data_IF_415617766809
#
_entry.id   IF_415617766809
#
_cell.length_a   1.000
_cell.length_b   1.000
_cell.length_c   1.000
_cell.angle_alpha   90.00
_cell.angle_beta   90.00
_cell.angle_gamma   90.00
#
_symmetry.space_group_name_H-M   'P 1'
#
loop_
_entity.id
_entity.type
_entity.pdbx_description
1 polymer ?
#
# COMPACT_ATOMS: atom_id res chain seq x y z
N UNK A 1 -26.08 -12.03 27.20
CA UNK A 1 -26.46 -11.95 25.93
C UNK A 1 -25.29 -11.19 24.72
N UNK A 2 -24.15 -11.35 25.60
CA UNK A 2 -22.44 -10.39 24.78
C UNK A 2 -21.66 -11.82 23.67
N UNK A 3 -22.51 -12.89 23.69
CA UNK A 3 -21.77 -13.49 22.59
C UNK A 3 -22.68 -13.33 21.25
N UNK A 4 -23.64 -12.57 21.20
CA UNK A 4 -24.14 -12.13 19.95
C UNK A 4 -23.66 -11.50 19.62
N UNK A 5 -23.34 -10.29 20.19
CA UNK A 5 -22.60 -8.94 20.09
C UNK A 5 -21.45 -9.28 18.98
N UNK A 6 -20.31 -10.00 19.56
CA UNK A 6 -19.20 -10.82 18.99
C UNK A 6 -19.85 -11.11 17.24
N UNK A 7 -20.62 -12.51 17.96
CA UNK A 7 -21.09 -13.00 16.54
C UNK A 7 -22.01 -11.91 15.31
N UNK A 8 -22.16 -11.00 15.99
CA UNK A 8 -23.00 -9.90 15.21
C UNK A 8 -21.67 -9.12 14.54
N UNK A 9 -20.61 -8.88 15.06
CA UNK A 9 -19.73 -8.25 14.52
C UNK A 9 -19.07 -8.53 13.76
N UNK A 10 -18.20 -10.20 13.87
CA UNK A 10 -17.39 -11.20 12.94
C UNK A 10 -18.16 -11.20 11.69
N UNK A 11 -20.09 -11.74 11.37
CA UNK A 11 -20.56 -11.42 10.60
C UNK A 11 -20.56 -10.32 9.52
N UNK A 12 -20.83 -8.96 10.77
CA UNK A 12 -20.48 -7.49 9.45
C UNK A 12 -19.34 -7.36 8.95
N UNK A 13 -17.75 -7.83 9.89
CA UNK A 13 -17.01 -8.02 9.53
C UNK A 13 -16.78 -8.78 8.28
N UNK A 14 -17.25 -10.07 8.17
CA UNK A 14 -17.04 -11.18 7.14
C UNK A 14 -17.72 -10.64 5.60
N UNK A 15 -18.93 -10.01 6.00
CA UNK A 15 -19.50 -9.02 4.67
C UNK A 15 -18.34 -7.88 4.08
N UNK A 16 -18.29 -6.97 4.65
CA UNK A 16 -16.96 -6.19 4.36
C UNK A 16 -16.11 -6.49 3.78
N UNK A 17 -15.47 -7.17 4.56
CA UNK A 17 -14.05 -8.25 3.86
C UNK A 17 -14.74 -8.67 2.32
N UNK A 18 -15.77 -9.18 1.99
CA UNK A 18 -15.56 -9.87 0.68
C UNK A 18 -16.42 -8.48 -0.28
N UNK A 19 -16.87 -8.08 0.68
CA UNK A 19 -17.19 -6.66 -0.22
C UNK A 19 -16.23 -5.65 -0.41
N UNK A 20 -15.20 -5.74 -0.10
CA UNK A 20 -13.57 -5.29 0.07
C UNK A 20 -12.64 -6.39 -0.93
N UNK A 21 -12.99 -7.17 -0.99
CA UNK A 21 -12.24 -8.52 -1.86
C UNK A 21 -12.90 -8.43 -3.52
N UNK A 22 -14.07 -7.94 -3.55
CA UNK A 22 -14.66 -7.87 -5.06
C UNK A 22 -14.20 -6.35 -5.29
N UNK A 23 -14.30 -5.40 -4.84
CA UNK A 23 -13.64 -4.26 -5.10
C UNK A 23 -12.87 -3.90 -5.85
N UNK A 24 -11.42 -4.47 -4.89
CA UNK A 24 -10.13 -4.87 -4.93
C UNK A 24 -9.84 -5.51 -6.56
N UNK A 25 -10.27 -6.45 -6.53
CA UNK A 25 -10.41 -7.45 -7.19
C UNK A 25 -10.56 -7.01 -8.82
N UNK A 26 -11.62 -6.27 -8.72
CA UNK A 26 -12.54 -5.80 -9.98
C UNK A 26 -11.68 -4.52 -10.50
N UNK A 27 -11.29 -3.64 -9.14
CA UNK A 27 -10.13 -2.42 -9.45
C UNK A 27 -8.85 -2.98 -10.23
N UNK A 28 -7.75 -4.20 -9.74
CA UNK A 28 -6.70 -4.34 -10.10
C UNK A 28 -6.80 -5.25 -11.33
N UNK A 29 -8.26 -6.31 -11.54
CA UNK A 29 -8.28 -6.63 -12.91
C UNK A 29 -7.99 -5.15 -14.15
N UNK A 30 -9.16 -4.48 -14.04
CA UNK A 30 -9.31 -3.25 -14.70
C UNK A 30 -8.26 -2.63 -14.88
N UNK A 31 -6.85 -2.47 -14.26
CA UNK A 31 -5.96 -1.65 -14.53
C UNK A 31 -5.19 -2.73 -15.94
N UNK A 32 -5.33 -4.00 -15.56
CA UNK A 32 -4.72 -4.77 -17.09
C UNK A 32 -5.32 -5.17 -18.20
N UNK A 33 -5.90 -4.68 -18.35
CA UNK A 33 -7.79 -4.16 -19.10
C UNK A 33 -7.31 -2.87 -20.10
N UNK A 34 -7.31 -1.95 -19.14
CA UNK A 34 -7.47 -0.65 -19.54
C UNK A 34 -5.93 0.25 -20.74
N UNK A 35 -4.99 -0.80 -21.11
CA UNK A 35 -4.19 -0.45 -22.21
C UNK A 35 -3.31 -2.03 -22.31
N UNK A 36 -3.12 -2.14 -23.97
CA UNK A 36 -2.26 -2.89 -24.25
C UNK A 36 -1.00 -2.33 -24.27
N UNK A 37 -0.57 -1.09 -24.14
CA UNK A 37 0.77 -0.74 -24.47
C UNK A 37 1.60 -1.18 -22.88
N UNK A 38 2.81 -1.94 -22.85
CA UNK A 38 2.98 -2.16 -22.05
C UNK A 38 3.94 -0.94 -21.09
N UNK A 39 4.38 -0.13 -22.23
CA UNK A 39 5.08 1.26 -21.24
C UNK A 39 3.90 1.78 -20.59
N UNK A 40 2.76 1.97 -20.92
CA UNK A 40 1.63 2.69 -20.50
C UNK A 40 0.88 2.01 -18.62
N UNK A 41 1.59 0.74 -18.50
CA UNK A 41 0.84 -0.18 -17.80
C UNK A 41 1.30 0.56 -16.25
N UNK A 42 2.88 0.66 -16.13
CA UNK A 42 3.69 1.13 -14.94
C UNK A 42 3.21 3.01 -14.87
N UNK A 43 2.43 3.66 -15.46
CA UNK A 43 1.91 4.89 -15.20
C UNK A 43 0.86 4.58 -14.38
N UNK A 44 -0.39 3.44 -14.96
CA UNK A 44 -1.74 3.39 -13.93
C UNK A 44 -1.24 2.90 -12.70
N UNK A 45 -0.17 2.16 -12.21
CA UNK A 45 0.59 1.83 -11.10
C UNK A 45 0.99 2.98 -10.11
N UNK A 46 1.59 4.10 -10.87
CA UNK A 46 1.84 5.44 -10.12
C UNK A 46 0.30 6.14 -9.62
N UNK A 47 -0.50 5.92 -10.85
CA UNK A 47 -2.43 6.83 -10.47
C UNK A 47 -2.74 6.12 -8.78
N UNK A 48 -2.59 4.67 -8.89
CA UNK A 48 -2.98 3.83 -8.09
C UNK A 48 -2.12 4.48 -7.11
N UNK A 49 -1.37 4.39 -6.61
CA UNK A 49 -0.48 4.54 -5.86
C UNK A 49 -0.46 6.04 -4.90
N UNK A 50 -0.73 6.93 -6.01
CA UNK A 50 -0.58 8.03 -5.72
C UNK A 50 -2.34 8.16 -4.69
N UNK A 51 -3.22 7.31 -5.45
CA UNK A 51 -4.56 7.56 -5.49
C UNK A 51 -4.57 6.87 -3.58
N UNK A 52 -3.97 5.82 -3.42
CA UNK A 52 -4.14 5.13 -1.92
C UNK A 52 -3.22 5.90 -1.04
N UNK A 53 -2.22 6.87 -1.42
CA UNK A 53 -1.23 7.59 -0.67
C UNK A 53 -2.58 9.04 0.12
N UNK A 54 -2.81 9.23 -1.02
CA UNK A 54 -3.40 10.55 -0.65
C UNK A 54 -4.68 10.10 0.11
N UNK A 55 -5.36 9.22 -0.26
CA UNK A 55 -6.61 8.72 0.83
C UNK A 55 -6.25 8.13 1.98
N UNK A 56 -5.17 7.53 2.10
CA UNK A 56 -4.87 6.95 3.52
C UNK A 56 -4.11 8.18 4.36
N UNK A 57 -3.55 8.68 3.55
CA UNK A 57 -2.88 10.21 4.62
C UNK A 57 -3.57 11.34 4.98
N UNK A 58 -5.04 11.39 3.87
CA UNK A 58 -5.67 11.94 4.37
C UNK A 58 -6.70 11.60 5.88
N UNK A 59 -6.94 10.33 5.64
CA UNK A 59 -7.57 9.34 6.71
C UNK A 59 -6.47 9.85 8.50
N UNK A 60 -5.30 9.44 8.26
CA UNK A 60 -4.57 9.23 8.88
C UNK A 60 -4.14 10.68 9.08
N UNK A 61 -4.38 12.10 8.60
CA UNK A 61 -4.11 13.31 9.03
C UNK A 61 -5.32 14.18 9.46
N UNK A 62 -6.81 13.72 9.42
CA UNK A 62 -7.69 14.03 9.63
C UNK A 62 -8.42 13.47 10.98
N UNK A 63 -8.50 12.12 10.62
CA UNK A 63 -9.06 11.60 12.16
C UNK A 63 -8.49 11.80 13.10
N UNK A 64 -7.41 11.87 13.55
CA UNK A 64 -6.79 12.10 14.65
C UNK A 64 -6.73 14.07 15.26
N UNK A 65 -7.16 14.61 13.96
CA UNK A 65 -7.81 16.19 14.76
C UNK A 65 -9.20 15.91 14.68
N UNK A 66 -9.93 14.90 14.03
CA UNK A 66 -11.40 14.61 14.43
C UNK A 66 -11.28 14.28 15.65
N UNK A 67 -10.92 12.98 16.23
CA UNK A 67 -10.44 12.71 17.44
C UNK A 67 -10.42 13.21 18.61
N UNK A 68 -9.67 14.41 18.43
CA UNK A 68 -9.41 15.47 19.24
C UNK A 68 -10.97 16.36 20.11
N UNK A 69 -11.64 16.44 19.43
CA UNK A 69 -13.32 16.92 19.14
C UNK A 69 -14.60 16.21 19.99
N UNK A 70 -13.68 14.96 20.52
CA UNK A 70 -14.58 13.75 21.24
C UNK A 70 -13.91 13.98 22.53
N UNK A 71 -15.02 13.37 23.53
CA UNK A 71 -14.86 12.79 25.00
C UNK A 71 -14.28 11.06 24.63
N UNK A 72 -12.97 10.89 24.52
CA UNK A 72 -12.91 8.97 24.16
C UNK A 72 -12.18 9.07 23.44
N UNK A 73 -11.75 10.48 22.48
CA UNK A 73 -11.14 10.26 20.87
C UNK A 73 -11.79 9.04 20.32
N UNK A 74 -10.79 8.23 20.12
CA UNK A 74 -11.11 7.09 19.11
C UNK A 74 -12.10 5.62 19.41
N UNK A 75 -11.95 5.58 20.95
CA UNK A 75 -13.11 5.15 21.20
C UNK A 75 -14.87 5.82 21.47
N UNK A 76 -14.60 6.79 21.21
CA UNK A 76 -16.42 7.68 21.36
C UNK A 76 -17.05 7.27 20.36
N UNK A 77 -18.34 6.74 20.40
CA UNK A 77 -19.35 6.68 19.31
C UNK A 77 -19.96 7.88 18.79
N UNK A 78 -19.19 9.16 19.05
CA UNK A 78 -19.66 10.46 18.36
C UNK A 78 -18.80 10.02 17.19
N UNK A 79 -17.77 10.10 17.29
CA UNK A 79 -16.19 10.36 16.54
C UNK A 79 -17.00 9.34 15.16
N UNK A 80 -17.09 8.09 15.50
CA UNK A 80 -17.64 7.34 14.44
C UNK A 80 -18.98 7.76 13.29
N UNK A 81 -20.09 8.47 14.70
CA UNK A 81 -21.39 8.61 14.22
C UNK A 81 -20.71 9.78 12.86
N UNK A 82 -19.73 10.53 12.91
CA UNK A 82 -19.71 11.57 12.70
C UNK A 82 -18.70 11.44 11.13
N UNK A 83 -18.02 10.64 11.31
CA UNK A 83 -16.60 9.78 10.20
C UNK A 83 -17.06 8.77 9.61
N UNK A 84 -18.03 7.84 9.85
CA UNK A 84 -18.34 7.28 8.81
C UNK A 84 -19.50 7.42 7.94
N UNK A 85 -20.19 8.32 8.06
CA UNK A 85 -21.20 9.01 6.62
C UNK A 85 -20.62 9.93 5.71
N UNK A 86 -19.16 10.56 6.37
CA UNK A 86 -18.72 11.54 5.99
C UNK A 86 -17.73 10.59 4.68
N UNK A 87 -17.20 9.91 5.28
CA UNK A 87 -16.17 8.34 4.24
C UNK A 87 -17.37 7.87 3.13
N UNK A 88 -18.59 6.89 3.86
CA UNK A 88 -19.19 6.72 2.72
C UNK A 88 -19.32 8.02 1.43
N UNK A 89 -20.06 8.98 1.92
CA UNK A 89 -20.17 10.32 0.81
C UNK A 89 -19.38 10.36 -0.20
N UNK A 90 -17.69 10.29 0.44
CA UNK A 90 -16.50 9.97 -0.34
C UNK A 90 -16.49 9.04 -1.00
N UNK A 91 -16.26 7.70 -0.28
CA UNK A 91 -16.38 6.43 -1.38
C UNK A 91 -17.39 6.25 -2.65
N UNK A 92 -18.60 6.80 -2.51
CA UNK A 92 -19.65 6.67 -3.32
C UNK A 92 -19.56 7.93 -4.76
N UNK A 93 -19.13 9.08 -4.02
CA UNK A 93 -18.52 10.06 -5.40
C UNK A 93 -17.53 9.61 -6.00
N UNK A 94 -16.43 9.34 -5.16
CA UNK A 94 -15.11 8.35 -5.86
C UNK A 94 -15.56 7.41 -7.04
N UNK A 95 -16.20 6.33 -6.79
CA UNK A 95 -16.99 5.35 -7.17
C UNK A 95 -17.85 6.06 -8.47
N UNK A 96 -18.59 6.82 -8.31
CA UNK A 96 -19.55 7.08 -9.64
C UNK A 96 -18.13 7.81 -10.30
N UNK A 97 -17.20 8.80 -9.92
CA UNK A 97 -16.47 9.01 -11.22
C UNK A 97 -15.47 8.41 -11.65
N UNK A 98 -14.85 6.85 -10.69
CA UNK A 98 -14.08 6.35 -11.40
C UNK A 98 -15.14 5.31 -12.57
N UNK A 99 -16.35 4.89 -11.98
CA UNK A 99 -17.59 4.07 -13.63
C UNK A 99 -17.78 4.95 -14.69
N UNK A 100 -17.61 6.52 -14.35
CA UNK A 100 -17.77 7.37 -15.32
C UNK A 100 -16.47 7.53 -16.41
N UNK A 101 -15.25 7.38 -15.29
CA UNK A 101 -14.13 7.57 -16.02
C UNK A 101 -13.70 6.17 -17.45
N UNK A 102 -14.50 4.94 -17.04
CA UNK A 102 -14.26 3.77 -17.32
C UNK A 102 -15.36 3.72 -18.38
N UNK A 103 -16.32 4.45 -18.37
CA UNK A 103 -18.05 4.01 -19.03
C UNK A 103 -17.35 4.00 -20.97
N UNK A 104 -16.48 4.77 -21.23
CA UNK A 104 -15.82 4.33 -22.58
C UNK A 104 -15.77 3.39 -23.66
N UNK A 105 -14.55 2.62 -22.29
CA UNK A 105 -13.88 1.57 -22.46
C UNK A 105 -14.62 0.27 -21.93
N UNK A 106 -15.11 0.60 -21.28
CA UNK A 106 -15.97 -0.75 -20.45
C UNK A 106 -17.62 -0.84 -21.24
N UNK A 107 -17.64 -1.36 -22.45
CA UNK A 107 -18.48 -1.71 -23.26
C UNK A 107 -18.81 -2.95 -24.21
N UNK A 108 -19.68 -3.69 -23.89
CA UNK A 108 -20.15 -5.04 -24.71
C UNK A 108 -19.48 -5.20 -25.85
N UNK A 109 -19.27 -4.21 -26.62
CA UNK A 109 -18.79 -4.32 -27.95
C UNK A 109 -17.48 -4.54 -28.01
N UNK A 110 -16.64 -4.18 -27.42
CA UNK A 110 -15.16 -4.52 -26.63
C UNK A 110 -14.67 -6.00 -26.22
N UNK A 111 -16.11 -6.59 -25.44
CA UNK A 111 -15.80 -7.89 -25.30
C UNK A 111 -15.34 -8.86 -26.23
N UNK A 112 -14.39 -9.59 -25.78
CA UNK A 112 -14.28 -10.89 -26.91
C UNK A 112 -13.69 -10.64 -28.07
N UNK A 113 -13.12 -9.64 -28.78
CA UNK A 113 -12.77 -8.69 -30.06
C UNK A 113 -11.55 -9.81 -30.44
N UNK A 114 -10.96 -10.41 -29.10
CA UNK A 114 -9.83 -11.73 -29.11
C UNK A 114 -10.43 -12.97 -29.76
N UNK A 115 -11.50 -12.99 -30.19
CA UNK A 115 -11.81 -14.27 -31.56
C UNK A 115 -12.17 -16.08 -30.73
N UNK A 116 -11.96 -15.89 -29.12
CA UNK A 116 -12.28 -17.36 -28.68
C UNK A 116 -13.24 -17.22 -27.49
N UNK A 117 -14.41 -18.33 -27.71
CA UNK A 117 -15.62 -18.26 -26.88
C UNK A 117 -15.12 -18.07 -25.67
N UNK A 118 -15.22 -17.83 -24.55
CA UNK A 118 -14.56 -17.93 -23.36
C UNK A 118 -15.46 -19.26 -22.76
N UNK A 119 -15.06 -20.55 -22.77
CA UNK A 119 -15.45 -21.60 -21.83
C UNK A 119 -15.07 -21.34 -21.03
N UNK A 120 -16.62 -22.04 -19.93
CA UNK A 120 -16.37 -22.06 -18.47
C UNK A 120 -15.02 -23.05 -18.23
N UNK A 121 -13.72 -21.88 -18.00
CA UNK A 121 -12.88 -22.66 -16.97
C UNK A 121 -13.56 -22.99 -15.78
N UNK A 122 -13.21 -24.43 -15.55
CA UNK A 122 -13.44 -25.12 -14.13
C UNK A 122 -12.55 -24.65 -13.03
N UNK A 123 -12.33 -24.06 -11.86
CA UNK A 123 -11.21 -23.90 -10.85
C UNK A 123 -10.01 -24.86 -11.06
N UNK A 124 -9.99 -26.06 -11.24
CA UNK A 124 -9.05 -27.23 -11.37
C UNK A 124 -8.28 -26.77 -12.37
N UNK A 125 -8.75 -26.20 -13.33
CA UNK A 125 -7.89 -25.67 -14.70
C UNK A 125 -7.26 -24.49 -14.70
N UNK A 126 -7.84 -23.63 -13.73
CA UNK A 126 -7.15 -22.49 -13.30
C UNK A 126 -5.95 -22.51 -12.25
N UNK A 127 -5.60 -23.74 -11.55
CA UNK A 127 -4.33 -24.00 -10.99
C UNK A 127 -3.64 -24.96 -11.76
N UNK A 128 -4.00 -26.27 -12.74
CA UNK A 128 -3.48 -26.45 -13.46
C UNK A 128 -2.84 -25.31 -14.42
N UNK A 129 -3.26 -24.37 -15.33
CA UNK A 129 -2.27 -22.43 -15.91
C UNK A 129 -1.39 -22.32 -14.91
N UNK A 130 -1.82 -22.09 -13.69
CA UNK A 130 -0.71 -21.10 -12.56
C UNK A 130 0.06 -22.64 -11.98
N UNK A 131 0.22 -23.91 -12.11
CA UNK A 131 1.23 -24.69 -12.17
C UNK A 131 1.90 -25.18 -13.23
N UNK A 132 1.41 -24.61 -14.34
CA UNK A 132 2.40 -24.76 -15.73
C UNK A 132 2.70 -23.80 -16.09
N UNK A 133 2.89 -22.15 -15.37
CA UNK A 133 3.29 -21.10 -15.60
C UNK A 133 4.38 -20.79 -14.82
N UNK A 134 5.50 -21.11 -14.63
CA UNK A 134 6.64 -20.81 -13.54
C UNK A 134 6.78 -18.98 -13.10
N UNK A 135 7.11 -18.37 -14.10
CA UNK A 135 6.97 -16.86 -14.20
C UNK A 135 6.08 -16.52 -13.19
N UNK A 136 4.58 -16.55 -13.47
CA UNK A 136 3.63 -16.85 -12.79
C UNK A 136 4.06 -16.95 -10.78
N UNK A 137 4.27 -18.33 -10.72
CA UNK A 137 4.47 -18.56 -9.91
C UNK A 137 5.34 -17.98 -8.94
N UNK A 138 6.67 -17.53 -9.40
CA UNK A 138 7.29 -16.57 -8.94
C UNK A 138 7.12 -15.29 -9.00
N UNK A 139 6.27 -14.80 -9.46
CA UNK A 139 5.69 -13.80 -9.19
C UNK A 139 4.60 -13.30 -8.07
N UNK A 140 4.11 -14.52 -7.77
CA UNK A 140 3.29 -14.72 -7.10
C UNK A 140 3.40 -14.76 -5.39
N UNK A 141 4.78 -15.41 -5.42
CA UNK A 141 5.55 -15.53 -4.12
C UNK A 141 6.32 -14.19 -4.01
N UNK A 142 6.87 -13.42 -5.06
CA UNK A 142 7.56 -11.92 -4.85
C UNK A 142 6.08 -11.59 -4.69
N UNK A 143 5.29 -11.04 -5.16
CA UNK A 143 4.16 -10.21 -4.58
C UNK A 143 3.20 -10.63 -3.11
N UNK A 144 3.44 -11.66 -2.79
CA UNK A 144 2.59 -11.99 -1.40
C UNK A 144 4.00 -11.33 -0.68
N UNK A 145 5.39 -11.85 -0.36
CA UNK A 145 6.45 -11.34 0.08
C UNK A 145 6.21 -9.97 0.18
N UNK A 146 6.21 -8.76 -0.63
CA UNK A 146 5.82 -7.66 -0.70
C UNK A 146 4.44 -7.34 -0.17
N UNK A 147 3.54 -7.66 -0.60
CA UNK A 147 2.48 -7.43 0.36
C UNK A 147 1.96 -7.66 1.79
N UNK A 148 3.34 -8.46 2.55
CA UNK A 148 3.73 -9.46 3.63
C UNK A 148 4.64 -7.95 4.88
N UNK A 149 5.58 -7.44 3.71
CA UNK A 149 5.86 -6.49 4.24
C UNK A 149 5.89 -5.17 4.47
N UNK A 150 4.61 -4.99 3.37
CA UNK A 150 4.07 -4.19 3.83
C UNK A 150 3.04 -3.80 4.69
N UNK A 151 2.26 -4.87 4.83
CA UNK A 151 1.28 -5.35 6.31
C UNK A 151 2.09 -5.43 7.47
N UNK A 152 3.66 -5.65 7.56
CA UNK A 152 4.41 -5.63 9.11
C UNK A 152 4.33 -4.35 8.73
N UNK A 153 5.18 -3.21 8.22
CA UNK A 153 6.06 -2.31 8.20
C UNK A 153 4.66 -1.04 8.47
N UNK A 154 3.57 -1.23 8.05
CA UNK A 154 2.64 -0.05 8.53
C UNK A 154 1.75 -0.86 9.58
N UNK A 155 2.03 -1.82 10.04
CA UNK A 155 1.05 -2.15 11.17
C UNK A 155 1.58 -1.07 12.29
N UNK A 156 0.08 -0.56 13.17
CA UNK A 156 0.65 -0.12 13.62
C UNK A 156 1.11 -0.62 15.38
N UNK A 157 1.07 -1.42 15.67
CA UNK A 157 1.51 -2.17 16.65
C UNK A 157 2.97 -2.34 16.58
N UNK A 158 3.46 -2.40 15.56
CA UNK A 158 5.00 -2.75 15.21
C UNK A 158 5.49 -1.22 14.83
N UNK A 159 5.13 -0.15 14.63
CA UNK A 159 4.75 1.01 14.92
C UNK A 159 5.17 1.70 16.16
N UNK A 160 4.16 1.16 17.35
CA UNK A 160 4.34 1.82 17.87
C UNK A 160 5.19 0.65 19.18
N UNK A 161 5.47 -0.57 18.55
CA UNK A 161 6.83 -0.94 19.03
C UNK A 161 8.35 -0.58 19.00
N UNK A 162 8.41 -0.06 17.81
CA UNK A 162 9.63 0.53 17.22
C UNK A 162 9.68 2.07 17.60
N UNK A 163 8.62 2.76 17.46
CA UNK A 163 8.71 4.26 17.95
C UNK A 163 8.75 4.63 19.49
N UNK A 164 7.93 3.84 20.29
CA UNK A 164 7.27 3.78 21.78
C UNK A 164 8.78 3.00 22.69
N UNK A 165 8.37 1.56 22.18
CA UNK A 165 8.86 0.94 22.91
C UNK A 165 11.34 0.55 23.02
N UNK A 166 11.19 0.69 21.75
CA UNK A 166 12.72 1.16 21.12
C UNK A 166 13.54 2.34 21.17
N UNK A 167 12.80 3.30 20.51
CA UNK A 167 12.79 4.74 20.40
C UNK A 167 12.35 5.91 21.57
N UNK A 168 11.82 5.23 22.30
CA UNK A 168 11.15 6.55 23.24
C UNK A 168 9.86 7.43 23.19
N UNK A 169 9.61 7.36 21.97
CA UNK A 169 9.09 8.53 21.45
C UNK A 169 7.94 8.52 20.57
N UNK A 170 6.79 7.88 20.96
CA UNK A 170 5.79 7.30 19.60
C UNK A 170 5.03 8.60 19.01
N UNK A 171 4.98 9.60 19.88
CA UNK A 171 4.07 10.99 19.52
C UNK A 171 5.06 11.97 18.73
N UNK A 172 6.13 11.68 19.34
CA UNK A 172 6.92 12.61 18.49
C UNK A 172 7.40 12.40 17.42
N UNK A 173 7.54 11.15 17.09
CA UNK A 173 8.62 10.33 15.67
C UNK A 173 7.50 9.52 14.80
N UNK A 174 5.76 9.65 15.11
CA UNK A 174 5.07 8.64 14.18
C UNK A 174 4.83 9.82 13.30
N UNK A 175 4.18 10.64 13.61
CA UNK A 175 3.92 11.91 12.52
C UNK A 175 4.73 12.12 11.36
N UNK A 176 5.86 12.87 12.38
CA UNK A 176 7.33 13.48 11.17
C UNK A 176 7.71 12.00 10.36
N UNK A 177 7.68 11.25 10.45
CA UNK A 177 8.42 9.73 9.96
C UNK A 177 7.35 9.49 8.91
N UNK A 178 5.94 9.47 9.27
CA UNK A 178 5.22 9.44 8.44
C UNK A 178 5.22 10.38 6.85
N UNK A 179 5.12 11.59 7.33
CA UNK A 179 5.25 12.78 6.34
C UNK A 179 6.57 12.35 5.61
N UNK A 180 7.85 12.33 6.26
CA UNK A 180 9.14 12.17 5.28
C UNK A 180 8.97 10.94 4.79
N UNK A 181 8.51 9.82 5.25
CA UNK A 181 8.30 8.38 4.05
C UNK A 181 7.22 8.81 2.98
N UNK A 182 6.79 9.86 3.32
CA UNK A 182 5.68 9.66 1.82
C UNK A 182 6.64 10.84 1.43
N UNK A 183 7.24 11.96 1.78
CA UNK A 183 8.02 12.86 0.74
C UNK A 183 9.59 12.04 0.37
N UNK A 184 9.71 11.29 0.79
CA UNK A 184 10.76 10.41 0.26
C UNK A 184 10.41 9.79 -0.81
N UNK A 185 9.01 8.63 -0.92
CA UNK A 185 8.46 7.76 -1.76
C UNK A 185 8.66 8.77 -3.04
N UNK A 186 7.85 9.83 -3.11
CA UNK A 186 7.58 11.03 -4.41
C UNK A 186 8.90 10.49 -5.43
N UNK A 187 10.03 10.91 -5.35
CA UNK A 187 11.16 10.64 -5.97
C UNK A 187 11.50 9.25 -6.39
N UNK A 188 10.98 8.43 -5.76
CA UNK A 188 11.54 6.59 -6.06
C UNK A 188 10.33 6.02 -6.72
N UNK A 189 9.05 6.73 -6.73
CA UNK A 189 7.98 6.14 -8.19
C UNK A 189 8.48 7.05 -9.43
N UNK A 190 8.62 8.43 -9.16
CA UNK A 190 9.40 9.03 -10.43
C UNK A 190 10.55 7.98 -11.09
N UNK A 191 11.86 7.20 -10.52
CA UNK A 191 13.13 6.67 -10.36
C UNK A 191 12.04 5.22 -11.08
N UNK A 192 11.14 4.86 -10.27
CA UNK A 192 10.42 3.25 -10.44
C UNK A 192 10.03 3.18 -11.63
N UNK A 193 9.77 4.04 -12.04
CA UNK A 193 8.85 4.15 -13.56
C UNK A 193 9.85 4.18 -14.44
N UNK A 194 10.42 5.21 -14.62
CA UNK A 194 11.69 5.75 -15.12
C UNK A 194 12.87 4.57 -15.57
N UNK A 195 12.90 3.49 -14.63
CA UNK A 195 13.68 2.52 -14.29
C UNK A 195 13.01 1.48 -15.62
N UNK A 196 11.92 0.74 -14.91
CA UNK A 196 10.79 -0.01 -15.85
C UNK A 196 10.64 0.24 -17.07
N UNK A 197 10.45 1.49 -17.27
CA UNK A 197 10.25 1.98 -18.92
C UNK A 197 11.82 1.78 -19.77
N UNK A 198 12.50 2.02 -19.36
CA UNK A 198 13.92 1.95 -19.76
C UNK A 198 14.62 0.16 -19.88
N UNK A 199 14.37 -0.68 -18.49
CA UNK A 199 14.95 -1.64 -17.90
C UNK A 199 14.12 -2.71 -17.83
N UNK A 200 13.04 -2.75 -17.92
CA UNK A 200 11.91 -3.42 -17.34
C UNK A 200 11.11 -3.71 -16.29
N UNK A 201 10.27 -3.69 -15.93
CA UNK A 201 9.59 -4.28 -14.89
C UNK A 201 10.41 -4.79 -13.22
N UNK A 202 10.80 -6.37 -13.93
CA UNK A 202 11.58 -7.30 -13.22
C UNK A 202 13.11 -6.09 -12.58
N UNK A 203 13.48 -5.58 -13.07
CA UNK A 203 14.92 -5.32 -13.05
C UNK A 203 14.61 -3.83 -12.15
N UNK A 204 13.44 -2.96 -12.43
CA UNK A 204 13.03 -1.80 -11.30
C UNK A 204 12.48 -2.51 -10.04
N UNK A 205 12.20 -3.60 -9.85
CA UNK A 205 12.00 -3.74 -8.70
C UNK A 205 12.60 -4.58 -7.97
N UNK A 206 13.83 -5.41 -8.67
CA UNK A 206 15.06 -6.08 -8.09
C UNK A 206 15.95 -5.47 -7.14
N UNK A 207 15.98 -3.99 -8.33
CA UNK A 207 16.74 -2.82 -7.66
C UNK A 207 16.27 -2.12 -6.41
N UNK A 208 15.51 -1.22 -6.90
CA UNK A 208 14.49 -0.66 -5.55
C UNK A 208 14.49 -1.54 -4.16
N UNK A 209 13.66 -2.76 -4.57
CA UNK A 209 13.82 -3.99 -2.89
C UNK A 209 15.31 -3.98 -2.79
N UNK A 210 16.30 -4.35 -3.35
CA UNK A 210 17.74 -4.39 -2.75
C UNK A 210 17.72 -3.07 -2.32
N UNK A 211 17.81 -2.07 -2.47
CA UNK A 211 18.29 -0.68 -2.05
C UNK A 211 17.10 -0.51 -0.31
N UNK A 212 15.61 -0.73 -0.55
CA UNK A 212 15.26 -0.76 0.50
C UNK A 212 15.51 -1.72 1.26
N UNK A 213 15.91 -3.25 1.12
CA UNK A 213 16.86 -3.89 1.73
C UNK A 213 17.81 -3.59 2.80
N UNK A 214 18.91 -3.02 1.96
CA UNK A 214 20.29 -2.41 2.44
C UNK A 214 19.80 -1.09 3.69
N UNK A 215 18.69 -0.84 3.37
CA UNK A 215 18.49 0.52 4.15
C UNK A 215 17.79 0.36 5.56
N UNK A 216 17.28 -0.68 5.40
CA UNK A 216 16.49 -1.46 6.78
C UNK A 216 17.32 -2.10 7.36
N UNK A 217 18.34 -3.30 6.71
CA UNK A 217 19.59 -4.24 7.33
C UNK A 217 20.74 -2.84 7.99
N UNK A 218 20.79 -0.98 7.45
CA UNK A 218 21.35 -0.27 8.23
C UNK A 218 20.22 0.29 9.38
N UNK A 219 19.22 0.61 9.18
CA UNK A 219 18.38 0.90 10.22
C UNK A 219 18.62 -0.23 11.62
N UNK A 220 18.64 -1.31 11.47
CA UNK A 220 18.36 -2.67 12.01
C UNK A 220 19.90 -2.60 13.15
N UNK A 221 20.88 -2.23 11.55
CA UNK A 221 22.67 -2.24 12.78
C UNK A 221 22.06 -0.88 13.32
N UNK A 222 22.07 0.49 13.22
CA UNK A 222 22.06 1.55 13.66
C UNK A 222 21.12 1.38 15.19
N UNK A 223 19.74 0.50 15.36
CA UNK A 223 18.94 0.59 15.91
C UNK A 223 19.80 -1.02 17.12
N UNK A 224 20.58 -1.71 16.95
CA UNK A 224 21.14 -2.53 17.36
C UNK A 224 22.53 -2.37 18.63
N UNK A 225 23.38 -0.87 17.60
CA UNK A 225 24.20 -0.46 17.97
C UNK A 225 24.20 0.65 19.30
N UNK A 226 22.90 1.26 19.04
CA UNK A 226 22.89 2.47 19.98
C UNK A 226 21.82 2.37 20.97
N UNK A 227 20.69 1.52 20.50
CA UNK A 227 19.24 1.53 21.11
C UNK A 227 19.30 1.34 22.95
N UNK A 228 20.54 1.61 23.34
CA UNK A 228 20.89 1.87 25.02
C UNK A 228 20.96 3.37 25.48
N UNK A 229 19.93 3.66 25.17
CA UNK A 229 19.58 4.59 26.28
C UNK A 229 19.41 6.04 26.00
N UNK A 230 20.10 6.43 24.80
CA UNK A 230 19.86 7.86 24.12
C UNK A 230 18.69 7.64 23.27
N UNK A 231 17.29 8.81 23.90
CA UNK A 231 16.59 8.68 23.22
C UNK A 231 16.85 9.20 21.57
N UNK A 232 15.75 9.02 20.83
CA UNK A 232 15.72 9.78 19.44
C UNK A 232 14.92 10.55 19.68
N UNK A 233 15.76 11.74 19.94
CA UNK A 233 15.30 13.55 20.34
C UNK A 233 14.53 14.09 18.58
N UNK A 234 13.38 13.53 18.17
CA UNK A 234 13.11 14.26 17.10
C UNK A 234 11.66 15.09 17.94
N UNK A 235 11.90 16.34 18.98
CA UNK A 235 10.66 17.10 19.63
C UNK A 235 10.36 18.11 18.58
N UNK A 236 9.27 17.65 17.39
CA UNK A 236 8.46 18.67 17.00
C UNK A 236 7.35 19.39 17.26
N UNK A 237 7.16 19.02 18.19
CA UNK A 237 5.80 19.34 19.45
C UNK A 237 5.85 19.34 20.90
N UNK A 238 7.32 19.26 21.43
CA UNK A 238 7.81 19.65 22.70
C UNK A 238 8.48 20.86 22.82
N UNK A 239 7.99 22.25 23.33
CA UNK A 239 8.75 23.19 23.76
C UNK A 239 9.34 23.80 23.15
N UNK A 240 9.07 23.58 21.57
CA UNK A 240 9.84 24.63 20.25
C UNK A 240 11.17 24.43 20.09
N UNK A 241 12.15 23.20 20.56
CA UNK A 241 13.00 23.12 20.29
C UNK A 241 13.30 22.21 19.58
N UNK A 242 13.91 21.95 18.31
CA UNK A 242 14.21 20.55 17.43
C UNK A 242 15.63 20.34 18.18
N UNK A 243 15.52 19.73 18.55
CA UNK A 243 17.10 18.70 19.21
C UNK A 243 17.13 17.55 17.97
N UNK A 244 17.81 17.58 17.15
CA UNK A 244 18.42 17.05 16.01
C UNK A 244 19.77 16.26 16.42
N UNK A 245 19.39 15.04 16.99
CA UNK A 245 20.86 14.02 16.86
C UNK A 245 21.38 13.11 15.79
N UNK A 246 22.62 13.23 15.73
CA UNK A 246 22.76 12.50 14.32
C UNK A 246 22.96 11.17 14.15
N UNK A 247 22.12 10.16 15.18
CA UNK A 247 21.57 9.08 15.14
C UNK A 247 20.08 9.28 14.95
N UNK A 248 19.08 10.43 14.73
CA UNK A 248 18.08 10.87 14.30
C UNK A 248 18.43 10.84 12.74
N UNK A 249 19.51 11.50 12.58
CA UNK A 249 19.53 11.87 11.12
C UNK A 249 19.78 10.90 10.26
N UNK A 250 20.57 10.21 10.71
CA UNK A 250 21.18 8.64 10.02
C UNK A 250 19.96 8.04 10.10
N UNK A 251 19.16 7.96 10.96
CA UNK A 251 17.69 7.16 11.27
C UNK A 251 16.30 7.49 10.20
N UNK A 252 16.68 9.02 9.95
CA UNK A 252 16.00 9.58 8.87
C UNK A 252 16.14 8.92 7.61
N UNK A 253 17.18 9.48 7.28
CA UNK A 253 18.12 9.20 5.91
C UNK A 253 17.69 7.64 5.78
N UNK A 254 18.01 6.50 6.25
CA UNK A 254 18.11 5.38 6.04
C UNK A 254 16.48 4.79 5.75
N UNK A 255 15.53 5.08 6.91
CA UNK A 255 14.68 4.48 6.97
C UNK A 255 13.56 5.36 5.93
N UNK A 256 13.66 6.82 5.44
CA UNK A 256 13.15 7.12 4.55
C UNK A 256 13.19 7.04 3.02
N UNK A 257 14.93 6.87 2.85
CA UNK A 257 15.16 6.22 1.37
C UNK A 257 14.93 4.53 1.82
N UNK A 258 14.81 3.62 2.39
CA UNK A 258 14.11 2.48 2.49
C UNK A 258 12.82 2.47 2.20
N UNK A 259 12.18 3.29 2.86
CA UNK A 259 10.70 3.68 2.70
C UNK A 259 10.49 3.89 1.31
N UNK A 260 10.75 5.35 0.79
CA UNK A 260 10.75 5.32 -0.17
C UNK A 260 10.90 4.39 -1.58
N UNK A 261 11.92 3.48 -1.31
CA UNK A 261 12.34 2.69 -2.43
C UNK A 261 11.18 1.61 -2.48
N UNK A 262 11.00 1.05 -1.10
CA UNK A 262 10.20 -0.33 -1.10
C UNK A 262 8.50 0.31 -1.42
N UNK A 263 8.12 1.23 -0.53
CA UNK A 263 6.85 1.87 -1.08
C UNK A 263 6.46 1.89 -2.75
N UNK A 264 7.52 2.76 -3.49
CA UNK A 264 7.32 2.69 -5.19
C UNK A 264 7.21 1.43 -5.47
N UNK A 265 7.95 0.28 -4.99
CA UNK A 265 8.26 -1.34 -5.36
C UNK A 265 6.61 -1.78 -4.62
N UNK A 266 5.32 -1.82 -4.12
CA UNK A 266 4.64 -2.50 -3.28
C UNK A 266 3.75 -2.89 -4.54
N UNK A 267 3.34 -2.67 -5.40
CA UNK A 267 2.70 -2.20 -6.52
C UNK A 267 2.83 -2.95 -7.71
N UNK A 268 4.00 -3.07 -7.79
CA UNK A 268 4.66 -3.37 -9.20
C UNK A 268 4.46 -5.07 -9.42
N UNK A 269 4.31 -5.76 -9.05
CA UNK A 269 3.94 -7.18 -9.39
C UNK A 269 2.41 -7.18 -9.84
N UNK A 270 1.36 -5.96 -9.80
CA UNK A 270 0.27 -6.21 -9.77
C UNK A 270 0.28 -6.20 -11.78
N UNK A 271 1.01 -4.88 -12.21
CA UNK A 271 1.57 -4.95 -13.67
C UNK A 271 2.03 -6.06 -14.57
N UNK A 272 2.95 -6.72 -13.58
CA UNK A 272 3.66 -7.78 -13.72
C UNK A 272 2.77 -9.35 -14.00
N UNK A 273 1.39 -9.44 -13.66
CA UNK A 273 0.54 -10.35 -13.72
C UNK A 273 0.49 -10.36 -15.18
N UNK A 274 0.26 -9.15 -16.03
CA UNK A 274 -0.31 -9.55 -17.61
C UNK A 274 1.27 -9.94 -18.33
N UNK A 275 1.92 -9.16 -17.99
CA UNK A 275 3.24 -9.75 -18.99
C UNK A 275 3.22 -11.36 -18.66
N UNK A 276 3.04 -11.81 -17.57
CA UNK A 276 3.42 -13.28 -17.23
C UNK A 276 2.22 -14.32 -18.11
N UNK A 277 0.59 -13.43 -17.96
CA UNK A 277 -0.16 -14.11 -18.99
C UNK A 277 0.46 -13.79 -20.41
N UNK A 278 0.28 -13.28 -20.90
CA UNK A 278 1.14 -12.65 -22.16
C UNK A 278 1.77 -13.51 -22.53
N UNK A 279 2.72 -14.73 -21.99
CA UNK A 279 3.61 -15.87 -21.78
C UNK A 279 3.02 -16.76 -22.81
N UNK A 280 1.84 -16.81 -21.96
CA UNK A 280 1.21 -18.57 -22.52
C UNK A 280 0.64 -18.17 -23.39
N UNK A 281 0.30 -17.18 -24.09
CA UNK A 281 -0.23 -17.05 -25.39
C UNK A 281 0.76 -16.81 -26.72
N UNK A 282 2.21 -17.15 -26.50
CA UNK A 282 3.43 -17.05 -27.17
C UNK A 282 3.62 -18.48 -27.03
#
# INVERSE_FOLDING_TARGET
MEWARYVAFVALYAIWVIGYTFQTSCTRSGQTVLTNDPKQRPLFTIFNTVGSLLGMGAMQFFAPILAKNYEGGYASAGFFRTLAPVGIVISIALTILAVIGIWEKDQPKYFGIGGQKTEKIKVAEYVAIIKGNNPMQRLMVAGAGCKLALSIATNTTVLCMLYGCMMGNYDGLYLPMMVLGYVFSVPFFLLTVRTSQKKGQKASLMRYVSVALICYIGVLVLLLLWGKGDAFTLSLMSDGKVSINVYTILFIALFGIGYGAYYATADMPIPMVADCSDYETY
#
